data_IF_868212249256
#
_entry.id   IF_868212249256
#
_cell.length_a   1.000
_cell.length_b   1.000
_cell.length_c   1.000
_cell.angle_alpha   90.00
_cell.angle_beta   90.00
_cell.angle_gamma   90.00
#
_symmetry.space_group_name_H-M   'P 1'
#
loop_
_entity.id
_entity.type
_entity.pdbx_description
1 polymer ?
#
# COMPACT_ATOMS: atom_id res chain seq x y z
N UNK A 1 -48.10 30.38 0.97
CA UNK A 1 -47.78 28.96 1.86
C UNK A 1 -46.12 28.68 1.78
N UNK A 2 -45.80 28.23 3.14
CA UNK A 2 -44.45 28.29 3.36
C UNK A 2 -43.80 26.80 2.73
N UNK A 3 -43.38 27.39 1.68
CA UNK A 3 -42.79 25.91 1.11
C UNK A 3 -41.69 25.32 2.01
N UNK A 4 -42.35 23.93 2.61
CA UNK A 4 -41.48 23.27 3.34
C UNK A 4 -40.54 23.18 2.62
N UNK A 5 -39.24 22.83 3.58
CA UNK A 5 -37.38 23.05 3.39
C UNK A 5 -37.50 21.54 2.59
N UNK A 6 -37.26 20.76 1.51
CA UNK A 6 -36.43 20.22 1.00
C UNK A 6 -35.42 19.60 1.68
N UNK A 7 -35.65 17.86 2.31
CA UNK A 7 -34.46 17.89 3.08
C UNK A 7 -33.51 17.62 2.87
N UNK A 8 -32.58 18.20 2.88
CA UNK A 8 -30.83 18.10 2.42
C UNK A 8 -30.36 16.92 2.70
N UNK A 9 -29.88 15.81 1.81
CA UNK A 9 -29.46 14.51 1.80
C UNK A 9 -27.76 14.38 2.90
N UNK A 10 -27.10 15.74 2.27
CA UNK A 10 -25.83 16.04 2.91
C UNK A 10 -26.40 16.46 4.19
N UNK A 11 -26.78 16.94 4.81
CA UNK A 11 -27.34 17.14 6.13
C UNK A 11 -27.43 16.47 7.04
N UNK A 12 -26.71 15.71 8.07
CA UNK A 12 -26.85 14.78 8.99
C UNK A 12 -27.69 14.78 10.27
N UNK A 13 -28.78 14.37 10.58
CA UNK A 13 -29.18 14.46 11.95
C UNK A 13 -27.93 15.34 13.14
N UNK A 14 -28.50 15.50 14.24
CA UNK A 14 -28.04 15.59 15.33
C UNK A 14 -27.53 14.97 16.31
N UNK A 15 -26.39 14.38 16.62
CA UNK A 15 -26.13 13.35 17.35
C UNK A 15 -26.50 13.48 18.84
N UNK A 16 -26.94 12.47 19.42
CA UNK A 16 -27.30 12.50 21.04
C UNK A 16 -26.32 12.10 21.73
N UNK A 17 -25.41 12.52 23.16
CA UNK A 17 -24.49 11.92 23.46
C UNK A 17 -24.33 10.37 23.86
N UNK A 18 -25.33 9.52 23.47
CA UNK A 18 -25.34 8.00 23.24
C UNK A 18 -25.03 7.39 21.58
N UNK A 19 -25.11 8.77 21.01
CA UNK A 19 -25.22 8.22 19.37
C UNK A 19 -23.44 7.43 19.49
N UNK A 20 -24.24 6.35 18.39
CA UNK A 20 -22.48 5.91 18.34
C UNK A 20 -21.95 6.55 17.18
N UNK A 21 -20.34 6.80 17.29
CA UNK A 21 -19.19 7.78 16.48
C UNK A 21 -19.68 7.12 14.93
N UNK A 22 -19.39 5.99 14.95
CA UNK A 22 -19.60 5.21 13.34
C UNK A 22 -20.79 4.70 13.28
N UNK A 23 -21.66 4.50 12.33
CA UNK A 23 -23.15 3.95 12.41
C UNK A 23 -22.83 2.68 11.47
N UNK A 24 -23.89 1.80 12.32
CA UNK A 24 -23.53 0.22 11.92
C UNK A 24 -23.42 0.08 10.57
N UNK A 25 -24.00 0.81 9.53
CA UNK A 25 -23.77 0.71 7.98
C UNK A 25 -22.01 1.00 7.40
N UNK A 26 -21.49 1.35 8.54
CA UNK A 26 -19.97 2.25 8.24
C UNK A 26 -19.36 1.14 9.09
N UNK A 27 -19.27 0.75 10.30
CA UNK A 27 -18.99 -0.41 11.25
C UNK A 27 -18.28 -1.30 10.52
N UNK A 28 -17.30 -1.71 10.66
CA UNK A 28 -16.85 -3.23 10.47
C UNK A 28 -16.78 -4.15 11.33
N UNK A 29 -17.61 -5.01 11.29
CA UNK A 29 -18.30 -5.78 12.35
C UNK A 29 -17.32 -6.89 13.29
N UNK A 30 -16.08 -6.91 12.85
CA UNK A 30 -15.08 -7.39 13.53
C UNK A 30 -14.86 -6.52 14.44
N UNK A 31 -14.71 -4.70 14.54
CA UNK A 31 -14.28 -4.12 15.40
C UNK A 31 -15.30 -3.21 16.14
N UNK A 32 -16.56 -3.59 15.81
CA UNK A 32 -17.84 -2.94 16.21
C UNK A 32 -17.73 -2.70 17.82
N UNK A 33 -17.31 -3.98 19.05
CA UNK A 33 -17.41 -3.39 19.88
C UNK A 33 -15.98 -1.97 20.75
N UNK A 34 -15.59 -1.88 19.62
CA UNK A 34 -14.52 -1.04 19.99
C UNK A 34 -15.44 0.48 19.51
N UNK A 35 -16.14 0.86 18.96
CA UNK A 35 -16.77 2.20 18.93
C UNK A 35 -17.55 2.69 19.97
N UNK A 36 -16.97 3.84 20.40
CA UNK A 36 -17.34 4.69 21.10
C UNK A 36 -18.53 5.68 20.71
N UNK A 37 -19.45 6.40 21.92
CA UNK A 37 -20.50 7.11 22.02
C UNK A 37 -20.08 8.32 21.21
N UNK A 38 -20.83 9.65 20.84
CA UNK A 38 -20.70 10.93 20.35
C UNK A 38 -20.13 11.57 21.80
N UNK A 39 -20.70 11.26 22.97
CA UNK A 39 -20.29 12.44 24.02
C UNK A 39 -18.90 11.73 24.50
N UNK A 40 -17.92 10.74 24.16
CA UNK A 40 -17.12 10.22 24.63
C UNK A 40 -15.49 11.52 24.25
N UNK A 41 -14.60 11.02 25.27
CA UNK A 41 -13.88 12.32 24.99
C UNK A 41 -12.42 11.40 24.26
N UNK A 42 -12.91 10.23 23.58
CA UNK A 42 -11.87 9.39 22.77
C UNK A 42 -12.87 8.75 22.13
N UNK A 43 -12.47 8.59 20.79
CA UNK A 43 -12.82 8.50 19.39
C UNK A 43 -12.10 7.28 18.75
N UNK A 44 -12.45 6.05 18.93
CA UNK A 44 -11.56 5.39 18.59
C UNK A 44 -11.81 5.36 17.07
N UNK A 45 -11.40 4.94 15.72
CA UNK A 45 -11.09 4.98 14.36
C UNK A 45 -11.38 3.32 14.18
N UNK A 46 -10.78 2.43 14.94
CA UNK A 46 -10.77 0.99 14.77
C UNK A 46 -11.96 0.45 13.71
N UNK A 47 -13.11 1.06 14.45
CA UNK A 47 -14.53 0.59 13.54
C UNK A 47 -14.74 0.83 12.57
N UNK A 48 -13.69 1.79 11.98
CA UNK A 48 -13.79 1.82 10.43
C UNK A 48 -12.73 1.10 9.41
N UNK A 49 -11.61 0.62 10.57
CA UNK A 49 -10.93 0.05 9.57
C UNK A 49 -11.02 -1.68 9.75
N UNK A 50 -10.92 -2.73 8.57
CA UNK A 50 -10.73 -3.81 8.08
C UNK A 50 -9.21 -4.28 8.42
N UNK A 51 -8.66 -3.23 7.55
CA UNK A 51 -7.35 -4.12 7.47
C UNK A 51 -6.32 -4.53 9.20
N UNK A 52 -6.42 -5.42 9.67
CA UNK A 52 -5.73 -5.77 11.07
C UNK A 52 -3.95 -5.05 11.11
N UNK A 53 -3.52 -4.77 10.16
CA UNK A 53 -2.05 -3.74 9.80
C UNK A 53 -2.27 -2.55 9.66
N UNK A 54 -3.09 -2.23 9.70
CA UNK A 54 -3.60 -0.27 9.77
C UNK A 54 -3.91 -0.33 11.24
N UNK A 55 -2.67 0.81 11.80
CA UNK A 55 -2.61 1.48 12.44
C UNK A 55 -4.16 2.14 13.31
N UNK A 56 -4.57 1.46 14.46
CA UNK A 56 -5.39 1.95 15.33
C UNK A 56 -5.34 3.53 15.83
N UNK A 57 -5.52 4.41 14.91
CA UNK A 57 -5.87 5.97 15.48
C UNK A 57 -7.15 6.36 16.13
N UNK A 58 -6.55 7.12 17.15
CA UNK A 58 -7.83 7.74 17.66
C UNK A 58 -7.61 9.16 18.16
N UNK A 59 -9.06 10.18 18.14
CA UNK A 59 -9.45 11.37 18.09
C UNK A 59 -9.26 11.57 19.65
N UNK A 60 -8.66 12.36 20.08
CA UNK A 60 -8.27 12.68 21.44
C UNK A 60 -9.19 14.03 22.06
N UNK A 61 -10.43 14.37 22.61
CA UNK A 61 -11.00 15.11 22.82
C UNK A 61 -10.46 16.02 23.71
N UNK A 62 -9.39 15.36 24.68
CA UNK A 62 -8.89 16.22 26.12
C UNK A 62 -7.89 17.70 25.35
N UNK A 63 -7.36 17.05 24.41
CA UNK A 63 -6.61 17.84 23.52
C UNK A 63 -6.82 18.90 22.63
N UNK A 64 -8.27 18.69 22.55
CA UNK A 64 -9.29 20.04 22.12
C UNK A 64 -9.48 21.23 23.27
N UNK A 65 -9.09 22.31 22.97
CA UNK A 65 -9.95 23.47 23.96
C UNK A 65 -11.11 23.07 24.23
N UNK A 66 -11.44 23.87 25.55
CA UNK A 66 -13.18 23.40 26.10
C UNK A 66 -13.93 24.17 25.70
N UNK A 67 -13.71 25.37 24.69
CA UNK A 67 -14.45 26.12 24.25
C UNK A 67 -15.07 25.82 22.37
N UNK A 68 -13.96 25.05 22.17
CA UNK A 68 -14.49 24.78 20.62
C UNK A 68 -14.40 23.67 20.47
N UNK A 69 -14.69 22.36 21.83
CA UNK A 69 -14.87 20.98 22.21
C UNK A 69 -15.99 20.29 21.09
N UNK A 70 -17.28 21.36 21.31
CA UNK A 70 -18.49 20.30 21.14
C UNK A 70 -18.64 20.86 19.71
N UNK A 71 -18.08 22.17 19.35
CA UNK A 71 -18.53 22.61 17.84
C UNK A 71 -17.75 21.64 17.41
N UNK A 72 -16.35 21.58 16.97
CA UNK A 72 -15.68 20.64 16.45
C UNK A 72 -15.91 19.56 16.20
N UNK A 73 -16.59 18.64 17.80
CA UNK A 73 -17.28 17.38 17.46
C UNK A 73 -18.02 16.84 16.90
N UNK A 74 -19.16 18.27 16.64
CA UNK A 74 -20.18 18.53 15.94
C UNK A 74 -19.45 18.12 14.16
N UNK A 75 -18.75 18.66 13.96
CA UNK A 75 -18.31 18.97 12.53
C UNK A 75 -17.19 17.41 12.25
N UNK A 76 -16.61 16.90 13.55
CA UNK A 76 -15.78 15.69 12.92
C UNK A 76 -17.08 14.50 12.93
N UNK A 77 -18.05 14.64 13.72
CA UNK A 77 -19.05 13.14 13.78
C UNK A 77 -19.67 13.92 12.08
N UNK A 78 -20.00 14.91 11.58
CA UNK A 78 -20.59 15.26 10.49
C UNK A 78 -19.34 14.49 8.95
N UNK A 79 -18.15 14.93 9.33
CA UNK A 79 -17.05 14.62 8.37
C UNK A 79 -16.92 12.67 8.46
N UNK A 80 -17.05 12.47 9.44
CA UNK A 80 -16.95 10.72 9.93
C UNK A 80 -18.05 10.17 9.12
N UNK A 81 -19.23 10.84 9.01
CA UNK A 81 -20.45 9.91 8.48
C UNK A 81 -21.10 10.59 7.43
N UNK A 82 -20.93 11.78 6.69
CA UNK A 82 -21.34 12.47 6.09
C UNK A 82 -20.41 12.72 4.57
N UNK A 83 -20.81 12.92 4.17
CA UNK A 83 -19.86 13.25 2.40
C UNK A 83 -20.12 14.76 1.99
N UNK A 84 -19.27 14.93 0.90
CA UNK A 84 -18.91 16.24 0.57
C UNK A 84 -20.14 16.32 -0.56
N UNK A 85 -20.52 17.53 -0.94
CA UNK A 85 -21.61 18.38 -1.88
C UNK A 85 -20.79 17.64 -3.64
N UNK A 86 -21.55 17.23 -3.82
CA UNK A 86 -20.59 16.57 -5.79
C UNK A 86 -20.13 18.10 -6.19
N UNK A 87 -20.97 19.56 -6.29
CA UNK A 87 -20.74 20.85 -6.34
C UNK A 87 -19.28 20.98 -5.99
N UNK A 88 -18.74 21.14 -4.91
CA UNK A 88 -17.68 21.27 -4.11
C UNK A 88 -16.54 20.38 -4.75
N UNK A 89 -17.08 19.18 -4.68
CA UNK A 89 -16.22 18.44 -5.82
C UNK A 89 -15.53 18.54 -6.50
N UNK A 90 -16.19 18.97 -7.55
CA UNK A 90 -16.37 19.52 -9.06
C UNK A 90 -15.18 21.07 -8.84
N UNK A 91 -15.36 21.93 -7.56
CA UNK A 91 -15.14 22.91 -7.99
C UNK A 91 -13.41 22.62 -7.30
N UNK A 92 -13.06 21.48 -6.90
CA UNK A 92 -11.73 21.24 -6.08
C UNK A 92 -10.96 20.42 -6.51
N UNK A 93 -11.82 19.47 -7.50
CA UNK A 93 -10.78 18.48 -8.15
C UNK A 93 -10.30 17.47 -7.41
N UNK A 94 -8.87 17.39 -7.57
CA UNK A 94 -8.46 15.50 -6.52
C UNK A 94 -7.74 16.40 -5.35
N UNK A 95 -8.13 17.64 -5.29
CA UNK A 95 -7.88 18.02 -3.92
C UNK A 95 -8.37 17.63 -2.72
N UNK A 96 -9.80 17.45 -2.98
CA UNK A 96 -10.66 17.52 -1.95
C UNK A 96 -11.37 16.01 -2.85
N UNK A 97 -11.40 14.86 -1.30
CA UNK A 97 -12.21 13.89 -1.87
C UNK A 97 -13.69 13.75 -1.02
N UNK A 98 -14.27 13.17 -1.68
CA UNK A 98 -16.08 13.03 -0.60
C UNK A 98 -16.16 12.46 0.47
N UNK A 99 -15.25 11.29 1.02
CA UNK A 99 -14.41 10.90 2.40
C UNK A 99 -13.24 10.63 2.00
N UNK A 100 -12.68 10.89 3.49
CA UNK A 100 -11.50 10.22 3.85
C UNK A 100 -11.26 9.20 4.30
N UNK A 101 -10.10 8.69 4.56
CA UNK A 101 -9.44 7.64 4.81
C UNK A 101 -9.99 7.65 6.42
N UNK A 102 -10.36 6.03 7.27
CA UNK A 102 -9.98 6.43 8.40
C UNK A 102 -8.70 6.49 9.33
N UNK A 103 -7.31 6.03 8.29
CA UNK A 103 -6.64 7.05 9.09
C UNK A 103 -6.02 8.09 8.72
N UNK A 104 -6.75 8.84 7.73
CA UNK A 104 -6.47 10.25 7.94
C UNK A 104 -7.38 10.96 8.59
N UNK A 105 -8.68 10.71 8.84
CA UNK A 105 -9.56 11.64 9.52
C UNK A 105 -8.83 12.13 10.59
N UNK A 106 -8.18 11.45 11.84
CA UNK A 106 -7.62 11.96 13.00
C UNK A 106 -6.48 12.94 12.82
N UNK A 107 -5.70 12.89 11.50
CA UNK A 107 -4.88 13.79 11.34
C UNK A 107 -5.28 15.43 11.20
N UNK A 108 -6.55 14.92 10.42
CA UNK A 108 -7.14 16.20 9.65
C UNK A 108 -7.95 16.91 11.05
N UNK A 109 -8.83 16.07 12.10
CA UNK A 109 -9.15 16.77 13.52
C UNK A 109 -8.21 17.42 13.76
N UNK A 110 -7.06 16.79 14.01
CA UNK A 110 -5.73 17.14 14.58
C UNK A 110 -5.32 18.88 14.22
N UNK A 111 -5.48 19.05 12.69
CA UNK A 111 -4.95 20.46 12.54
C UNK A 111 -6.28 21.34 12.61
N UNK A 112 -7.49 21.07 12.86
CA UNK A 112 -8.60 21.90 13.37
C UNK A 112 -8.54 21.96 14.81
N UNK A 113 -7.57 20.91 15.37
CA UNK A 113 -7.51 21.44 17.06
C UNK A 113 -6.58 22.50 16.98
N UNK A 114 -5.39 22.04 16.47
CA UNK A 114 -4.23 23.40 16.01
C UNK A 114 -4.71 24.85 16.02
N UNK A 115 -6.07 24.88 15.11
CA UNK A 115 -6.77 26.00 14.87
C UNK A 115 -7.72 26.54 15.99
N UNK A 116 -8.01 25.75 16.94
CA UNK A 116 -8.90 25.74 17.75
C UNK A 116 -8.17 26.87 18.63
N UNK A 117 -6.90 25.95 19.01
CA UNK A 117 -5.53 26.39 20.14
C UNK A 117 -5.14 28.05 19.76
N UNK A 118 -4.84 28.01 18.75
CA UNK A 118 -4.67 29.61 18.10
C UNK A 118 -5.61 30.78 18.22
N UNK A 119 -6.07 29.95 17.96
CA UNK A 119 -7.84 31.27 18.57
C UNK A 119 -8.29 31.16 20.12
N UNK A 120 -8.01 30.51 20.44
CA UNK A 120 -8.02 30.29 22.07
C UNK A 120 -7.06 31.34 22.86
N UNK A 121 -5.93 30.89 22.21
CA UNK A 121 -5.14 32.01 22.65
C UNK A 121 -5.37 33.63 22.11
N UNK A 122 -6.06 33.87 21.43
CA UNK A 122 -6.26 35.36 21.14
C UNK A 122 -7.57 35.44 21.58
N UNK A 123 -8.34 34.48 22.73
CA UNK A 123 -9.63 35.06 23.56
C UNK A 123 -10.81 35.27 21.99
N UNK A 124 -10.63 34.20 21.19
CA UNK A 124 -11.68 33.89 20.23
C UNK A 124 -11.97 32.18 21.23
N UNK A 125 -13.42 31.80 21.36
CA UNK A 125 -14.07 30.71 21.66
C UNK A 125 -15.19 30.19 20.87
N UNK A 126 -15.21 30.38 19.78
CA UNK A 126 -16.71 30.18 18.62
C UNK A 126 -16.10 30.36 17.46
N UNK A 127 -16.35 29.04 16.56
CA UNK A 127 -15.75 29.34 14.93
C UNK A 127 -16.89 30.10 14.48
N UNK A 128 -17.92 30.51 14.82
CA UNK A 128 -18.82 31.70 14.34
C UNK A 128 -18.18 32.74 13.92
N UNK A 129 -17.26 33.01 14.98
CA UNK A 129 -16.31 34.54 15.42
C UNK A 129 -15.00 34.30 14.22
N UNK A 130 -14.85 33.04 13.38
CA UNK A 130 -13.92 33.40 12.23
C UNK A 130 -14.52 33.88 11.04
N UNK A 131 -13.89 35.26 11.08
CA UNK A 131 -14.30 35.75 9.91
C UNK A 131 -13.26 35.62 8.72
N UNK A 132 -13.25 36.54 7.70
CA UNK A 132 -12.25 36.49 6.92
C UNK A 132 -11.27 37.35 7.18
N UNK A 133 -11.25 37.79 8.36
CA UNK A 133 -10.32 38.59 8.68
C UNK A 133 -9.77 37.44 9.54
N UNK A 134 -9.95 37.31 10.39
CA UNK A 134 -9.44 36.06 11.46
C UNK A 134 -8.57 34.90 10.74
N UNK A 135 -9.66 34.53 9.58
CA UNK A 135 -9.31 33.36 9.13
C UNK A 135 -7.47 33.64 7.98
N UNK A 136 -7.61 34.89 7.10
CA UNK A 136 -6.15 35.60 6.54
C UNK A 136 -5.14 35.45 7.97
N UNK A 137 -5.12 36.00 8.99
CA UNK A 137 -4.43 35.70 9.42
C UNK A 137 -3.70 34.45 10.01
N UNK A 138 -4.66 33.53 10.31
CA UNK A 138 -4.16 32.36 10.83
C UNK A 138 -3.94 32.10 9.33
N UNK A 139 -3.77 31.98 7.91
CA UNK A 139 -3.16 31.32 6.97
C UNK A 139 -1.90 32.25 6.77
N UNK A 140 -1.61 33.46 7.05
CA UNK A 140 -0.32 34.18 7.03
C UNK A 140 0.46 33.53 8.33
N UNK A 141 -0.18 33.20 9.61
CA UNK A 141 0.65 32.58 11.07
C UNK A 141 0.77 31.27 10.04
N UNK A 142 0.42 30.27 9.54
CA UNK A 142 0.60 29.06 8.77
C UNK A 142 1.86 29.35 8.06
N UNK A 143 2.15 30.34 7.21
CA UNK A 143 2.76 30.41 6.16
C UNK A 143 3.97 31.02 7.00
N UNK A 144 4.38 31.40 7.60
CA UNK A 144 5.01 31.98 8.54
C UNK A 144 5.49 31.13 9.71
N UNK A 145 5.29 29.88 10.01
CA UNK A 145 5.28 29.07 11.18
C UNK A 145 5.55 27.39 10.89
N UNK A 146 4.99 27.28 9.47
CA UNK A 146 4.54 25.86 9.25
C UNK A 146 6.68 25.29 9.07
N UNK A 147 6.72 24.28 8.95
CA UNK A 147 8.12 23.76 8.98
C UNK A 147 8.11 23.36 7.48
N UNK A 148 7.40 23.42 6.64
CA UNK A 148 7.86 23.52 5.48
C UNK A 148 6.45 23.44 4.42
N UNK A 149 6.32 23.98 3.12
CA UNK A 149 5.25 24.03 1.99
C UNK A 149 4.11 22.94 2.40
N UNK A 150 4.20 21.56 2.36
CA UNK A 150 3.59 20.65 2.27
C UNK A 150 2.91 20.28 3.52
N UNK A 151 3.48 21.16 4.39
CA UNK A 151 2.77 21.42 5.61
C UNK A 151 1.57 21.88 6.18
N UNK A 152 2.21 23.22 5.64
CA UNK A 152 1.29 24.54 5.48
C UNK A 152 0.00 24.07 4.43
N UNK A 153 -0.51 23.48 3.16
CA UNK A 153 -0.65 22.87 2.33
C UNK A 153 -2.01 22.29 2.98
N UNK A 154 -1.85 20.75 4.02
CA UNK A 154 -2.01 20.15 4.42
C UNK A 154 -3.03 20.81 5.71
N UNK A 155 -2.40 22.08 6.00
CA UNK A 155 -3.36 22.32 7.56
C UNK A 155 -4.08 23.77 7.11
N UNK A 156 -3.98 23.99 5.51
CA UNK A 156 -5.07 25.26 5.07
C UNK A 156 -6.03 24.23 4.17
N UNK A 157 -5.73 23.30 3.66
CA UNK A 157 -6.75 22.26 3.33
C UNK A 157 -7.37 21.50 3.96
N UNK A 158 -7.16 21.07 5.39
CA UNK A 158 -8.15 20.91 6.94
C UNK A 158 -8.90 21.71 7.21
N UNK A 159 -8.53 23.07 7.22
CA UNK A 159 -9.32 24.20 7.36
C UNK A 159 -10.61 24.28 6.52
N UNK A 160 -10.34 24.21 5.06
CA UNK A 160 -11.06 24.50 4.20
C UNK A 160 -12.06 22.99 4.63
N UNK A 161 -11.94 22.06 4.78
CA UNK A 161 -12.63 20.43 5.12
C UNK A 161 -13.13 21.19 5.91
N UNK A 162 -13.08 22.02 7.15
CA UNK A 162 -13.55 22.13 8.43
C UNK A 162 -15.19 23.20 8.35
N UNK A 163 -14.64 24.08 7.05
CA UNK A 163 -15.34 25.23 6.74
C UNK A 163 -16.79 24.01 5.80
N UNK A 164 -16.35 23.32 5.01
CA UNK A 164 -17.26 22.67 3.98
C UNK A 164 -18.08 22.02 4.88
N UNK A 165 -17.63 20.87 6.11
CA UNK A 165 -18.27 20.39 6.47
C UNK A 165 -19.00 21.02 7.87
N UNK A 166 -18.63 21.88 7.97
CA UNK A 166 -19.87 23.09 9.57
C UNK A 166 -20.84 23.71 8.12
N UNK A 167 -20.98 24.11 7.16
CA UNK A 167 -22.33 24.33 6.54
C UNK A 167 -23.07 22.93 6.17
N UNK A 168 -22.45 21.69 6.30
CA UNK A 168 -23.29 19.87 6.09
C UNK A 168 -23.53 19.73 7.76
N UNK A 169 -23.63 20.57 8.89
CA UNK A 169 -23.28 19.88 10.17
C UNK A 169 -24.57 20.20 10.68
N UNK A 170 -25.41 19.85 11.60
CA UNK A 170 -27.08 19.51 12.03
C UNK A 170 -27.02 21.02 12.83
N UNK A 171 -25.69 21.83 13.27
CA UNK A 171 -26.17 23.07 13.70
C UNK A 171 -24.53 23.98 13.23
N UNK A 172 -25.16 23.96 11.69
CA UNK A 172 -23.68 25.03 11.01
C UNK A 172 -23.25 26.08 12.16
N UNK A 173 -22.13 26.65 12.56
CA UNK A 173 -21.37 27.79 13.48
C UNK A 173 -21.44 28.59 12.38
N UNK A 174 -21.42 28.81 11.09
CA UNK A 174 -21.44 30.35 10.48
C UNK A 174 -19.96 30.52 9.84
N UNK A 175 -18.64 29.38 10.39
CA UNK A 175 -17.63 29.96 9.75
C UNK A 175 -17.20 30.27 8.07
N UNK A 176 -16.83 31.76 8.10
CA UNK A 176 -16.64 31.75 6.51
C UNK A 176 -15.68 30.83 5.88
N UNK A 177 -16.01 31.30 4.87
CA UNK A 177 -15.21 30.76 3.66
C UNK A 177 -13.54 31.03 4.11
N UNK A 178 -12.56 30.36 3.68
CA UNK A 178 -11.29 30.59 3.95
C UNK A 178 -11.57 31.52 2.72
N UNK A 179 -10.00 32.23 3.19
CA UNK A 179 -9.80 33.42 1.52
C UNK A 179 -8.47 32.77 0.71
N UNK A 180 -7.98 31.78 1.53
CA UNK A 180 -7.22 31.26 0.45
C UNK A 180 -7.89 29.63 -0.91
N UNK A 181 -9.08 29.46 -0.14
CA UNK A 181 -10.05 28.88 -0.99
C UNK A 181 -10.79 29.54 -2.33
N UNK A 182 -10.53 30.61 -1.63
CA UNK A 182 -11.58 31.47 -2.54
C UNK A 182 -10.75 32.38 -3.85
N UNK A 183 -9.61 32.79 -3.22
CA UNK A 183 -8.33 33.51 -4.32
C UNK A 183 -7.13 32.63 -4.44
N UNK A 184 -6.80 31.73 -3.97
CA UNK A 184 -5.76 30.59 -3.97
C UNK A 184 -4.66 30.84 -3.20
N UNK A 185 -4.26 29.33 -2.72
CA UNK A 185 -3.46 29.39 -1.65
C UNK A 185 -1.93 29.67 -1.15
N UNK A 186 -1.58 30.85 -2.99
CA UNK A 186 0.45 30.50 -2.95
C UNK A 186 0.61 31.61 -2.09
N UNK A 187 -0.46 32.85 -1.71
CA UNK A 187 -0.18 33.62 -0.58
C UNK A 187 -0.25 33.74 0.79
N UNK A 188 -0.41 32.67 1.22
CA UNK A 188 -0.59 31.41 2.46
C UNK A 188 0.54 30.41 2.26
N UNK A 189 1.25 29.98 1.30
CA UNK A 189 2.39 29.23 1.34
C UNK A 189 3.49 29.76 1.69
N UNK A 190 4.54 29.13 2.50
CA UNK A 190 6.12 29.73 2.74
C UNK A 190 6.53 29.23 1.16
N UNK A 191 7.08 30.44 0.91
CA UNK A 191 8.67 30.05 -0.23
C UNK A 191 8.92 29.21 -0.68
N UNK A 192 8.61 28.43 -1.85
CA UNK A 192 8.70 27.40 -2.99
C UNK A 192 10.14 27.45 -2.74
N UNK A 193 10.44 26.53 -1.36
CA UNK A 193 11.85 26.17 -1.76
C UNK A 193 11.99 25.51 -2.82
N UNK A 194 13.00 25.23 -3.27
CA UNK A 194 13.79 24.15 -4.53
C UNK A 194 13.83 22.82 -3.79
N UNK A 195 13.61 22.38 -2.60
CA UNK A 195 14.01 21.72 -1.87
C UNK A 195 12.77 20.75 -0.65
N UNK A 196 11.44 21.44 -1.10
CA UNK A 196 10.26 21.63 -0.94
C UNK A 196 9.44 20.77 -1.53
N UNK A 197 9.68 19.01 -1.95
CA UNK A 197 8.55 18.56 -2.99
C UNK A 197 9.38 16.82 -1.99
N UNK A 198 8.41 16.56 -1.47
CA UNK A 198 7.60 15.45 -1.08
C UNK A 198 8.29 14.11 -1.89
N UNK A 199 9.85 14.36 -1.28
CA UNK A 199 10.65 13.12 -1.36
C UNK A 199 11.67 13.53 -0.18
N UNK A 200 11.54 13.04 0.95
CA UNK A 200 12.35 13.47 2.10
C UNK A 200 13.61 12.51 2.14
N UNK A 201 13.71 11.61 1.20
CA UNK A 201 14.97 11.17 0.76
C UNK A 201 15.74 12.09 -0.43
N UNK A 202 16.82 12.49 -0.45
CA UNK A 202 17.83 12.93 -1.87
C UNK A 202 17.54 12.30 -3.09
N UNK A 203 16.82 12.57 -3.82
CA UNK A 203 16.73 11.82 -5.41
C UNK A 203 17.78 10.99 -5.46
N UNK A 204 17.36 9.73 -5.73
CA UNK A 204 18.71 8.57 -6.44
C UNK A 204 19.47 9.30 -7.19
N UNK A 205 21.00 9.76 -7.10
CA UNK A 205 21.44 10.35 -7.76
C UNK A 205 21.47 9.97 -9.46
N UNK A 206 21.31 11.29 -10.71
CA UNK A 206 20.77 10.64 -11.73
C UNK A 206 21.93 9.77 -12.32
N UNK A 207 23.11 9.37 -11.76
CA UNK A 207 23.97 8.65 -11.91
C UNK A 207 23.62 7.37 -11.67
N UNK A 208 22.75 6.88 -10.68
CA UNK A 208 22.44 5.59 -10.12
C UNK A 208 20.88 5.66 -10.80
N UNK A 209 20.13 6.48 -11.23
CA UNK A 209 18.64 6.36 -11.82
C UNK A 209 18.67 5.91 -13.02
N UNK A 210 19.52 6.53 -14.10
CA UNK A 210 19.49 6.41 -15.06
C UNK A 210 19.76 4.65 -15.65
N UNK A 211 20.82 4.51 -15.53
CA UNK A 211 21.10 2.92 -15.31
C UNK A 211 20.60 2.02 -15.17
N UNK A 212 19.65 2.37 -13.92
CA UNK A 212 18.55 1.17 -13.49
C UNK A 212 17.40 1.44 -14.19
N UNK A 213 16.64 2.66 -14.37
CA UNK A 213 15.50 2.43 -15.09
C UNK A 213 16.03 1.79 -16.64
N UNK A 214 17.53 1.86 -17.41
CA UNK A 214 17.76 1.53 -18.61
C UNK A 214 17.16 -0.33 -18.53
N UNK A 215 18.22 -0.62 -17.18
CA UNK A 215 18.23 -2.03 -16.63
C UNK A 215 17.04 -2.61 -16.31
N UNK A 216 15.11 -1.79 -15.83
CA UNK A 216 14.18 -2.08 -16.01
C UNK A 216 13.77 -2.52 -17.35
N UNK A 217 13.55 -1.40 -17.83
CA UNK A 217 13.28 -1.31 -19.24
C UNK A 217 13.48 -2.47 -20.26
N UNK A 218 14.99 -2.85 -19.98
CA UNK A 218 15.64 -3.85 -20.72
C UNK A 218 14.77 -5.60 -19.78
N UNK A 219 14.81 -5.74 -18.67
CA UNK A 219 14.41 -6.55 -18.17
C UNK A 219 12.95 -7.16 -18.83
N UNK A 220 12.47 -5.94 -18.79
CA UNK A 220 10.89 -5.73 -19.37
C UNK A 220 10.57 -6.58 -20.61
N UNK A 221 11.23 -5.38 -22.23
CA UNK A 221 11.98 -5.67 -23.00
C UNK A 221 12.07 -6.74 -23.66
N UNK A 222 13.62 -6.71 -23.56
CA UNK A 222 14.49 -8.04 -24.03
C UNK A 222 14.55 -8.92 -23.36
N UNK A 223 13.76 -9.27 -22.15
CA UNK A 223 14.19 -11.05 -21.31
C UNK A 223 12.65 -11.11 -20.39
N UNK A 224 11.72 -10.29 -20.60
CA UNK A 224 10.33 -11.01 -19.93
C UNK A 224 9.68 -12.56 -20.09
N UNK A 225 9.41 -12.43 -21.57
CA UNK A 225 8.93 -13.56 -22.22
C UNK A 225 9.94 -14.96 -21.93
N UNK A 226 11.34 -14.79 -21.96
CA UNK A 226 12.00 -16.06 -21.23
C UNK A 226 11.85 -16.19 -19.51
N UNK A 227 11.41 -14.98 -19.15
CA UNK A 227 11.10 -15.61 -17.81
C UNK A 227 10.16 -15.88 -17.30
N UNK A 228 9.00 -15.36 -18.20
CA UNK A 228 7.68 -15.62 -17.58
C UNK A 228 7.04 -17.20 -18.19
N UNK A 229 8.18 -17.90 -19.35
CA UNK A 229 8.25 -19.21 -19.64
C UNK A 229 9.13 -19.78 -18.30
N UNK A 230 10.00 -19.58 -17.73
CA UNK A 230 10.82 -20.09 -17.31
C UNK A 230 9.88 -20.18 -15.76
N UNK A 231 9.20 -19.06 -15.02
CA UNK A 231 8.02 -19.22 -13.99
C UNK A 231 6.61 -20.53 -14.48
N UNK A 232 6.47 -20.12 -15.72
CA UNK A 232 5.36 -21.03 -16.13
C UNK A 232 5.75 -22.81 -16.14
N UNK A 233 7.08 -23.13 -16.88
CA UNK A 233 7.11 -24.64 -16.81
C UNK A 233 8.11 -24.60 -15.14
N UNK A 234 8.56 -23.78 -14.15
CA UNK A 234 8.83 -24.25 -12.88
C UNK A 234 7.66 -24.42 -11.92
N UNK A 235 6.77 -23.64 -12.18
CA UNK A 235 4.95 -23.97 -11.60
C UNK A 235 5.00 -24.95 -11.90
N UNK A 236 4.69 -25.48 -13.44
CA UNK A 236 4.14 -27.14 -13.45
C UNK A 236 5.10 -28.36 -13.05
N UNK A 237 5.94 -28.06 -13.32
CA UNK A 237 6.80 -28.99 -12.42
C UNK A 237 6.31 -29.28 -11.23
N UNK A 238 6.59 -27.81 -10.14
CA UNK A 238 5.91 -27.97 -8.47
C UNK A 238 4.71 -28.19 -8.91
N UNK A 239 3.82 -28.23 -9.44
CA UNK A 239 2.32 -28.35 -9.42
C UNK A 239 2.36 -30.44 -9.80
N UNK A 240 3.34 -30.38 -10.95
CA UNK A 240 3.07 -32.21 -10.97
C UNK A 240 3.73 -32.67 -9.85
N UNK A 241 4.71 -32.47 -9.39
CA UNK A 241 5.46 -32.73 -8.33
C UNK A 241 4.89 -33.26 -7.06
N UNK A 242 3.86 -32.15 -6.84
CA UNK A 242 3.19 -32.38 -5.50
C UNK A 242 1.60 -33.61 -6.11
N UNK A 243 1.33 -33.43 -7.01
CA UNK A 243 0.26 -34.19 -6.96
C UNK A 243 0.51 -35.56 -7.44
N UNK A 244 1.82 -36.01 -7.78
CA UNK A 244 2.45 -37.12 -8.66
C UNK A 244 2.11 -38.19 -7.57
N UNK A 245 1.51 -39.63 -7.29
CA UNK A 245 1.37 -40.63 -6.26
C UNK A 245 2.80 -41.50 -6.35
N UNK A 246 2.60 -42.12 -5.60
CA UNK A 246 3.57 -43.06 -5.30
C UNK A 246 3.72 -44.43 -6.44
N UNK A 247 4.04 -44.55 -7.19
CA UNK A 247 3.65 -45.59 -8.48
C UNK A 247 4.87 -46.51 -8.90
N UNK A 248 4.54 -47.77 -8.59
CA UNK A 248 6.05 -48.65 -9.33
C UNK A 248 6.74 -48.07 -10.20
N UNK A 249 5.88 -47.81 -11.35
CA UNK A 249 6.51 -47.09 -12.60
C UNK A 249 7.20 -45.49 -12.26
N UNK A 250 6.96 -44.96 -11.70
CA UNK A 250 7.55 -43.82 -11.31
C UNK A 250 8.80 -43.92 -10.24
N UNK A 251 8.56 -45.34 -9.52
CA UNK A 251 9.74 -45.83 -8.20
C UNK A 251 10.80 -46.33 -9.19
N UNK A 252 10.38 -47.23 -10.81
CA UNK A 252 11.56 -47.31 -11.54
C UNK A 252 12.45 -46.36 -12.63
N UNK A 253 11.47 -45.62 -13.11
CA UNK A 253 11.92 -44.36 -13.47
C UNK A 253 13.10 -43.59 -12.48
N UNK A 254 12.67 -43.13 -11.43
CA UNK A 254 14.00 -42.50 -10.50
C UNK A 254 15.44 -43.01 -10.78
N UNK A 255 15.02 -44.79 -10.28
CA UNK A 255 16.11 -45.73 -10.00
C UNK A 255 16.80 -45.60 -11.57
N UNK A 256 16.32 -45.73 -12.79
CA UNK A 256 17.07 -45.42 -13.88
C UNK A 256 17.83 -44.12 -14.49
N UNK A 257 17.20 -42.92 -13.56
CA UNK A 257 17.25 -41.43 -13.84
C UNK A 257 18.69 -41.36 -12.81
N UNK A 258 18.71 -42.18 -11.61
CA UNK A 258 19.71 -41.53 -10.77
C UNK A 258 20.91 -43.08 -11.05
N UNK A 259 20.92 -43.73 -11.74
CA UNK A 259 21.72 -44.91 -12.35
C UNK A 259 22.16 -44.63 -13.37
N UNK A 260 21.51 -43.70 -14.23
CA UNK A 260 22.05 -42.91 -15.58
C UNK A 260 23.33 -42.18 -15.18
N UNK A 261 22.70 -40.89 -14.19
CA UNK A 261 23.33 -39.74 -13.79
C UNK A 261 24.74 -40.94 -12.90
N UNK A 262 24.94 -41.50 -12.68
CA UNK A 262 26.16 -42.68 -11.73
C UNK A 262 26.93 -42.65 -12.98
N UNK A 263 26.54 -43.22 -14.12
CA UNK A 263 27.21 -43.93 -15.21
C UNK A 263 27.80 -42.87 -15.56
N UNK A 264 27.06 -41.92 -16.21
CA UNK A 264 28.02 -40.86 -17.10
C UNK A 264 28.81 -39.70 -15.82
N UNK A 265 28.96 -39.76 -14.50
CA UNK A 265 29.53 -39.14 -13.65
C UNK A 265 28.91 -38.14 -13.43
N UNK A 266 27.48 -37.64 -13.76
CA UNK A 266 26.91 -36.02 -13.85
C UNK A 266 26.85 -36.13 -12.30
N UNK A 267 26.99 -34.74 -11.87
CA UNK A 267 26.46 -33.93 -10.92
C UNK A 267 24.77 -34.52 -10.73
N UNK A 268 24.33 -34.70 -9.26
CA UNK A 268 22.54 -34.62 -9.16
C UNK A 268 22.39 -33.35 -9.06
N UNK A 269 21.01 -33.33 -9.23
CA UNK A 269 20.53 -32.03 -9.49
C UNK A 269 20.46 -31.55 -8.12
N UNK A 270 20.38 -30.43 -7.50
CA UNK A 270 21.11 -29.77 -6.06
C UNK A 270 20.19 -28.19 -6.04
N UNK A 271 20.03 -27.85 -4.86
CA UNK A 271 19.21 -26.67 -4.36
C UNK A 271 19.87 -26.28 -2.98
N UNK A 272 20.66 -25.09 -3.20
CA UNK A 272 21.29 -24.27 -2.53
C UNK A 272 20.12 -23.72 -1.32
N UNK A 273 20.15 -24.09 0.15
CA UNK A 273 19.21 -23.96 1.16
C UNK A 273 20.05 -23.70 1.95
N UNK A 274 19.99 -22.37 2.63
CA UNK A 274 20.69 -21.36 3.40
C UNK A 274 22.08 -22.18 3.61
N UNK A 275 22.71 -22.03 2.56
CA UNK A 275 24.33 -21.89 2.22
C UNK A 275 25.03 -23.95 2.60
N UNK A 276 23.46 -24.42 2.14
CA UNK A 276 23.65 -25.82 2.15
C UNK A 276 23.27 -26.43 0.85
N UNK A 277 23.76 -27.19 0.05
CA UNK A 277 23.72 -28.08 -1.27
C UNK A 277 22.75 -29.72 -0.77
N UNK A 278 21.82 -29.51 -0.92
CA UNK A 278 20.69 -30.75 -0.94
C UNK A 278 20.00 -31.14 -2.18
N UNK A 279 19.71 -32.56 -2.26
CA UNK A 279 19.03 -33.30 -3.98
C UNK A 279 17.44 -31.96 -3.74
N UNK A 280 17.67 -31.65 -5.16
CA UNK A 280 16.45 -30.99 -5.87
C UNK A 280 15.59 -31.89 -5.78
N UNK A 281 14.74 -32.53 -4.84
CA UNK A 281 13.41 -33.81 -4.61
C UNK A 281 12.62 -33.24 -5.91
N UNK A 282 11.86 -32.22 -5.33
CA UNK A 282 11.13 -31.50 -6.37
C UNK A 282 11.02 -31.76 -8.11
N UNK A 283 12.51 -31.34 -8.45
CA UNK A 283 12.96 -30.94 -9.65
C UNK A 283 12.81 -32.73 -10.09
N UNK A 284 13.43 -33.79 -9.37
CA UNK A 284 13.59 -34.91 -9.75
C UNK A 284 12.43 -35.80 -9.95
N UNK A 285 11.50 -35.43 -9.17
CA UNK A 285 10.46 -36.47 -9.13
C UNK A 285 9.06 -35.81 -10.04
N UNK A 286 9.84 -34.65 -10.62
CA UNK A 286 9.06 -33.68 -11.93
C UNK A 286 9.51 -34.19 -12.98
N UNK A 287 10.75 -34.80 -13.05
CA UNK A 287 11.25 -35.16 -14.09
C UNK A 287 11.52 -36.86 -14.42
N UNK A 288 11.24 -36.85 -13.51
CA UNK A 288 10.64 -38.94 -13.64
C UNK A 288 9.50 -39.42 -13.60
N UNK A 289 8.66 -38.46 -12.89
CA UNK A 289 7.16 -38.66 -12.34
C UNK A 289 7.08 -39.81 -10.95
N UNK A 290 8.16 -39.72 -10.36
CA UNK A 290 8.18 -40.45 -9.07
C UNK A 290 6.99 -39.42 -8.51
N UNK A 291 6.95 -39.59 -6.93
CA UNK A 291 6.23 -39.28 -5.64
C UNK A 291 7.74 -38.63 -4.76
N UNK A 292 7.21 -37.48 -4.58
CA UNK A 292 8.06 -36.89 -3.27
C UNK A 292 8.45 -38.21 -3.06
N UNK A 293 7.63 -38.52 -2.43
CA UNK A 293 8.29 -40.15 -0.72
C UNK A 293 8.90 -40.90 -1.26
N UNK A 294 8.78 -41.08 -2.27
CA UNK A 294 9.96 -42.12 -3.25
C UNK A 294 11.62 -41.40 -3.70
N UNK A 295 11.23 -40.16 -4.12
CA UNK A 295 12.64 -39.47 -4.16
C UNK A 295 13.14 -39.57 -2.82
N UNK A 296 12.53 -38.97 -1.79
CA UNK A 296 12.87 -38.78 -0.32
C UNK A 296 13.73 -40.01 0.24
N UNK A 297 12.74 -41.50 0.29
CA UNK A 297 13.03 -42.48 0.74
C UNK A 297 14.64 -42.86 -0.31
N UNK A 298 14.77 -42.82 -1.62
CA UNK A 298 16.06 -43.09 -2.55
C UNK A 298 17.05 -42.15 -1.84
N UNK A 299 16.62 -40.70 -1.38
CA UNK A 299 17.57 -39.69 -0.84
C UNK A 299 18.36 -40.37 -0.01
N UNK A 300 17.37 -41.02 1.48
CA UNK A 300 18.10 -41.49 2.63
C UNK A 300 18.82 -42.95 2.18
N UNK A 301 18.13 -43.84 1.31
CA UNK A 301 18.80 -45.54 1.35
C UNK A 301 19.88 -45.43 0.87
N UNK A 302 20.36 -44.09 -0.14
CA UNK A 302 21.48 -44.23 -1.21
C UNK A 302 22.42 -43.15 -0.82
N UNK A 303 22.31 -42.40 0.52
CA UNK A 303 22.44 -41.42 0.79
C UNK A 303 23.39 -40.28 -0.34
N UNK A 304 22.62 -40.04 -1.25
CA UNK A 304 23.02 -38.70 -2.43
C UNK A 304 22.71 -37.10 -1.60
N UNK A 305 22.47 -37.54 -0.23
CA UNK A 305 23.20 -36.00 0.03
C UNK A 305 24.20 -35.40 0.29
N UNK A 306 24.90 -35.70 0.88
CA UNK A 306 26.22 -35.77 0.49
C UNK A 306 27.17 -35.94 -0.81
N UNK A 307 26.31 -36.61 -2.09
CA UNK A 307 26.89 -36.52 -2.91
C UNK A 307 26.75 -35.35 -3.62
N UNK A 308 25.95 -34.56 -3.59
CA UNK A 308 25.29 -33.53 -3.78
C UNK A 308 25.69 -32.33 -2.92
N UNK A 309 26.08 -32.52 -1.77
CA UNK A 309 26.79 -31.71 -0.86
C UNK A 309 28.35 -31.28 -2.01
N UNK A 310 28.83 -32.29 -2.06
CA UNK A 310 30.48 -32.56 -2.95
C UNK A 310 30.53 -32.01 -4.43
N UNK A 311 29.20 -32.15 -5.21
CA UNK A 311 29.24 -32.09 -6.47
C UNK A 311 27.79 -31.38 -6.83
N UNK A 312 27.52 -30.39 -6.80
CA UNK A 312 25.80 -30.08 -6.50
C UNK A 312 25.81 -29.91 -8.36
N UNK A 313 24.30 -30.40 -8.81
CA UNK A 313 24.12 -30.08 -10.37
C UNK A 313 23.44 -28.96 -10.38
N UNK A 314 23.06 -28.79 -11.72
CA UNK A 314 21.94 -27.52 -12.00
C UNK A 314 20.61 -28.77 -12.53
N UNK A 315 19.35 -27.75 -12.20
CA UNK A 315 18.40 -27.79 -12.48
C UNK A 315 17.81 -27.28 -13.77
N UNK A 316 18.42 -27.53 -15.19
CA UNK A 316 18.26 -26.74 -16.31
C UNK A 316 16.60 -27.03 -16.64
N UNK A 317 15.93 -26.21 -17.13
CA UNK A 317 14.41 -25.74 -17.75
C UNK A 317 14.90 -26.00 -19.56
N UNK A 318 13.49 -26.73 -19.84
CA UNK A 318 13.42 -27.45 -21.51
C UNK A 318 12.61 -26.23 -22.03
N UNK A 319 13.74 -25.00 -21.98
CA UNK A 319 13.11 -23.63 -23.10
C UNK A 319 14.07 -23.26 -23.52
N UNK A 320 13.43 -22.58 -24.58
CA UNK A 320 14.77 -22.02 -25.74
C UNK A 320 14.94 -20.26 -24.55
N UNK A 321 16.08 -20.30 -24.51
CA UNK A 321 16.26 -18.99 -24.08
C UNK A 321 16.43 -17.61 -25.72
N UNK A 322 15.38 -16.54 -25.90
CA UNK A 322 15.12 -15.88 -26.95
C UNK A 322 15.73 -14.46 -26.72
N UNK A 323 15.75 -13.80 -25.34
CA UNK A 323 16.00 -12.71 -25.10
C UNK A 323 17.68 -12.79 -25.59
N UNK A 324 18.45 -11.13 -25.55
CA UNK A 324 19.41 -11.05 -25.59
C UNK A 324 20.10 -9.90 -25.19
N UNK A 325 21.38 -9.84 -24.17
CA UNK A 325 22.28 -8.19 -24.30
C UNK A 325 23.48 -8.50 -24.92
N UNK A 326 23.45 -7.30 -25.54
CA UNK A 326 24.46 -6.73 -26.66
C UNK A 326 24.58 -7.40 -27.86
N UNK A 327 23.32 -8.36 -28.19
CA UNK A 327 23.47 -9.04 -29.23
C UNK A 327 23.78 -10.48 -28.75
N UNK A 328 23.89 -11.06 -27.40
CA UNK A 328 24.24 -12.14 -27.24
C UNK A 328 23.32 -12.64 -26.45
N UNK A 329 22.80 -14.16 -25.75
CA UNK A 329 21.98 -14.76 -25.60
C UNK A 329 22.11 -14.57 -23.87
N UNK A 330 21.06 -13.85 -23.30
CA UNK A 330 21.44 -13.16 -21.26
C UNK A 330 21.58 -14.33 -20.87
N UNK A 331 20.80 -15.41 -20.98
CA UNK A 331 21.31 -16.98 -20.56
C UNK A 331 21.95 -18.43 -21.59
N UNK A 332 22.79 -19.19 -21.61
CA UNK A 332 22.60 -20.26 -22.13
C UNK A 332 20.92 -21.15 -21.82
N UNK A 333 20.99 -21.47 -20.55
CA UNK A 333 19.77 -22.27 -19.94
C UNK A 333 19.16 -21.61 -19.03
N UNK A 334 18.00 -21.61 -18.67
CA UNK A 334 17.44 -21.10 -17.45
C UNK A 334 17.55 -22.25 -16.12
N UNK A 335 16.95 -21.85 -14.77
CA UNK A 335 17.17 -23.08 -14.02
C UNK A 335 16.20 -22.63 -12.99
N UNK A 336 15.66 -24.46 -12.54
CA UNK A 336 14.60 -24.45 -12.42
C UNK A 336 13.89 -23.65 -10.63
N UNK A 337 15.64 -23.18 -10.29
CA UNK A 337 16.20 -22.86 -8.98
C UNK A 337 15.61 -20.91 -8.91
N UNK A 338 16.14 -20.44 -10.13
CA UNK A 338 16.53 -19.27 -10.44
C UNK A 338 14.89 -18.32 -11.16
N UNK A 339 14.14 -19.37 -11.36
CA UNK A 339 12.81 -18.90 -11.95
C UNK A 339 12.09 -17.82 -10.81
N UNK A 340 11.85 -18.14 -9.89
CA UNK A 340 11.31 -17.34 -8.75
C UNK A 340 11.72 -16.27 -8.24
N UNK A 341 13.54 -15.92 -8.56
CA UNK A 341 13.87 -14.55 -8.21
C UNK A 341 13.69 -13.95 -9.56
N UNK A 342 13.79 -14.75 -10.68
CA UNK A 342 13.66 -13.66 -12.24
C UNK A 342 12.56 -13.11 -12.07
N UNK A 343 10.94 -13.58 -12.17
CA UNK A 343 9.90 -13.35 -11.78
C UNK A 343 9.58 -12.39 -10.75
N UNK A 344 10.53 -12.38 -9.26
CA UNK A 344 10.35 -11.03 -8.52
C UNK A 344 11.04 -9.87 -9.12
N UNK A 345 12.34 -10.26 -10.31
CA UNK A 345 13.13 -8.88 -10.55
C UNK A 345 12.20 -8.66 -11.94
N UNK A 346 11.63 -9.42 -12.94
CA UNK A 346 10.49 -8.36 -13.79
C UNK A 346 9.43 -7.80 -13.31
N UNK A 347 8.58 -8.44 -11.64
CA UNK A 347 7.85 -7.57 -11.09
C UNK A 347 8.31 -6.09 -10.54
N UNK A 348 9.91 -6.43 -10.24
CA UNK A 348 10.27 -5.23 -9.27
C UNK A 348 10.52 -4.36 -10.86
N UNK A 349 11.16 -4.36 -11.79
CA UNK A 349 11.19 -3.74 -13.22
C UNK A 349 10.00 -3.28 -13.54
N UNK A 350 8.59 -3.79 -13.82
CA UNK A 350 7.47 -3.06 -13.94
C UNK A 350 7.23 -2.01 -12.91
N UNK A 351 7.22 -2.45 -11.57
CA UNK A 351 6.90 -1.72 -10.52
C UNK A 351 8.40 -0.28 -10.59
N UNK A 352 9.07 -0.18 -10.61
CA UNK A 352 10.31 0.98 -11.22
C UNK A 352 10.37 1.55 -12.41
N UNK A 353 9.72 1.40 -13.45
CA UNK A 353 8.82 2.55 -14.22
C UNK A 353 7.69 2.51 -14.23
N UNK A 354 6.95 2.22 -13.54
CA UNK A 354 5.28 2.50 -13.35
C UNK A 354 5.81 3.65 -12.02
N UNK A 355 6.74 3.43 -11.20
CA UNK A 355 6.67 4.54 -9.83
C UNK A 355 7.43 5.53 -10.62
N UNK A 356 8.43 5.41 -11.41
CA UNK A 356 9.23 6.29 -12.47
C UNK A 356 8.32 7.48 -12.87
N UNK A 357 6.96 6.80 -14.14
CA UNK A 357 6.32 7.40 -14.55
C UNK A 357 5.29 8.05 -14.14
N UNK A 358 4.94 7.56 -13.15
CA UNK A 358 3.92 8.38 -12.38
C UNK A 358 4.03 9.52 -11.69
N UNK A 359 5.63 8.88 -11.35
CA UNK A 359 5.62 10.13 -9.91
C UNK A 359 4.74 9.93 -8.49
N UNK A 360 3.98 8.67 -8.56
CA UNK A 360 3.49 8.18 -7.47
C UNK A 360 4.09 7.84 -6.24
N UNK A 361 3.86 7.31 -5.00
CA UNK A 361 4.39 6.68 -4.02
C UNK A 361 4.16 5.24 -4.03
N UNK A 362 4.74 4.27 -3.83
CA UNK A 362 4.58 2.60 -3.42
C UNK A 362 3.26 2.71 -2.74
N UNK A 363 2.72 3.49 -1.79
CA UNK A 363 1.78 3.28 -0.81
C UNK A 363 0.36 3.63 -1.66
N UNK A 364 0.33 4.29 -2.91
CA UNK A 364 -0.57 4.87 -3.95
C UNK A 364 -0.78 3.39 -4.46
N UNK A 365 -0.28 2.91 -5.40
CA UNK A 365 -0.39 1.55 -6.54
C UNK A 365 -0.57 0.67 -5.04
N UNK A 366 -1.30 0.61 -3.60
CA UNK A 366 -1.43 -0.48 -3.26
C UNK A 366 -2.41 -1.64 -3.66
N UNK A 367 -3.41 -1.15 -4.70
CA UNK A 367 -3.86 -2.48 -5.43
C UNK A 367 -3.41 -2.98 -6.39
N UNK A 368 -1.95 -2.51 -7.32
CA UNK A 368 -1.23 -3.29 -7.88
C UNK A 368 -0.28 -3.75 -7.30
N UNK A 369 -0.10 -3.49 -6.51
CA UNK A 369 1.05 -4.06 -5.76
C UNK A 369 0.31 -5.53 -4.82
N UNK A 370 -0.64 -5.16 -4.77
CA UNK A 370 -1.81 -6.62 -4.16
C UNK A 370 -1.34 -8.22 -5.02
N UNK A 371 -2.05 -7.03 -6.25
CA UNK A 371 -2.15 -7.99 -7.60
C UNK A 371 -0.31 -8.84 -7.88
N UNK A 372 0.30 -8.38 -8.10
CA UNK A 372 1.87 -8.24 -8.12
C UNK A 372 2.25 -9.39 -7.12
N UNK A 373 1.69 -9.01 -6.13
CA UNK A 373 2.24 -9.90 -4.95
C UNK A 373 1.64 -11.43 -5.22
N UNK A 374 -0.12 -11.25 -5.53
CA UNK A 374 -0.90 -12.50 -5.69
C UNK A 374 -0.18 -13.21 -6.80
N UNK A 375 -0.21 -12.53 -7.71
CA UNK A 375 0.51 -13.28 -9.08
C UNK A 375 2.02 -13.79 -9.17
N UNK A 376 3.12 -13.67 -8.19
CA UNK A 376 4.45 -13.88 -7.42
C UNK A 376 4.65 -14.90 -6.35
N UNK A 377 3.16 -15.31 -5.99
CA UNK A 377 2.72 -16.86 -5.01
C UNK A 377 3.60 -16.00 -3.71
N UNK A 378 3.64 -15.32 -3.04
CA UNK A 378 3.98 -14.84 -1.76
C UNK A 378 3.78 -15.63 -0.96
N UNK A 379 2.80 -17.20 -0.58
CA UNK A 379 2.51 -17.45 0.40
C UNK A 379 3.54 -18.99 0.23
N UNK A 380 4.50 -19.24 1.01
CA UNK A 380 5.27 -19.83 1.31
C UNK A 380 6.81 -19.43 1.00
N UNK A 381 7.54 -18.59 1.53
CA UNK A 381 8.90 -19.10 1.69
C UNK A 381 8.91 -19.64 3.24
#
# INVERSE_FOLDING_TARGET
MTTAAQPDPFRLPLPNPATPVVPAHLVVAEHAHLNANYGALVWPMAPLIADPSQGRRSIFWENCPAAFREELRLVAWTFINGELRRTFLKEHGVRMRSRLSAGATPATVVYWMQLARWLDKRGIRTLAACDRSVLHEYGVFVRDTATGRQVAVKTLTAVTRLWAYDELSARPTGMARPPWDEFGADDYLPAATSYGGENEREPLAEETTGPLLVWAIRVIEDLADDILAAWAQARRLRDTATRTPSTPAGSAALDAYLDAMTAVGKALPAVVLKGKSRLACIYIAARTGASLNQVTVRNQRRGLTRSVAERPGPCPLDLPVTGKIAGAPWREVLDFHEAPVLMRHLGTAAFIICAYLTGMRPQENGAELHLMQHSAGFKYA
#
